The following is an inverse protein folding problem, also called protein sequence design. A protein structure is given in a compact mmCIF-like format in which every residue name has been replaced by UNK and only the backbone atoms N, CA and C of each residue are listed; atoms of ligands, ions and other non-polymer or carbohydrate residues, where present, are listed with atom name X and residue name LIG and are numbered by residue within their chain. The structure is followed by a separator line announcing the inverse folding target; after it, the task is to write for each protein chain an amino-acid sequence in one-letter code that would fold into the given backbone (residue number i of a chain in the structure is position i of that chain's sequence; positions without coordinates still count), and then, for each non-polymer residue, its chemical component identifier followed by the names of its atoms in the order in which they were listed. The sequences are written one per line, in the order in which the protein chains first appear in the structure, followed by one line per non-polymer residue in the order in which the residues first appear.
data_IF_009258283817
#
_entry.id   IF_009258283817
#
_cell.length_a   1.000
_cell.length_b   1.000
_cell.length_c   1.000
_cell.angle_alpha   90.00
_cell.angle_beta   90.00
_cell.angle_gamma   90.00
#
_symmetry.space_group_name_H-M   'P 1'
#
loop_
_entity.id
_entity.type
_entity.pdbx_description
1 polymer ?
#
# COMPACT_ATOMS: atom_id res chain seq x y z
N UNK A 1 -13.57 -27.49 18.20
CA UNK A 1 -13.88 -27.58 16.96
C UNK A 1 -14.96 -25.85 16.39
N UNK A 2 -14.43 -25.21 16.03
CA UNK A 2 -14.83 -23.80 15.46
C UNK A 2 -16.13 -23.72 14.85
N UNK A 3 -17.14 -23.40 15.62
CA UNK A 3 -18.79 -23.21 15.20
C UNK A 3 -18.56 -22.17 13.93
N UNK A 4 -18.89 -22.60 12.63
CA UNK A 4 -18.46 -21.63 11.48
C UNK A 4 -20.22 -21.28 11.18
N UNK A 5 -21.08 -20.90 12.28
CA UNK A 5 -22.44 -21.18 11.76
C UNK A 5 -22.87 -19.35 12.48
N UNK A 6 -22.12 -18.21 12.64
CA UNK A 6 -21.94 -17.03 12.61
C UNK A 6 -21.95 -16.38 11.97
N UNK A 7 -21.91 -16.52 10.25
CA UNK A 7 -21.57 -15.97 9.18
C UNK A 7 -23.08 -15.73 8.48
N UNK A 8 -23.71 -16.70 9.07
CA UNK A 8 -25.16 -17.10 8.20
C UNK A 8 -25.92 -16.04 8.62
N UNK A 9 -25.88 -15.24 9.33
CA UNK A 9 -27.04 -13.64 9.73
C UNK A 9 -26.92 -12.32 8.84
N UNK A 10 -26.27 -13.05 7.38
CA UNK A 10 -26.39 -12.20 6.23
C UNK A 10 -27.28 -13.25 4.79
N UNK A 11 -27.75 -14.65 5.52
CA UNK A 11 -28.21 -15.70 4.88
C UNK A 11 -29.63 -16.42 5.53
N UNK A 12 -30.22 -15.61 5.74
CA UNK A 12 -31.96 -15.12 5.59
C UNK A 12 -31.69 -15.28 4.60
N UNK A 13 -32.29 -15.91 3.20
CA UNK A 13 -32.79 -15.94 1.96
C UNK A 13 -33.92 -14.94 1.33
N UNK A 14 -34.03 -14.02 2.06
CA UNK A 14 -35.23 -13.51 1.74
C UNK A 14 -35.07 -11.23 1.88
N UNK A 15 -33.92 -11.29 2.44
CA UNK A 15 -33.85 -9.09 2.53
C UNK A 15 -33.42 -9.11 1.37
N UNK A 16 -33.94 -8.55 0.47
CA UNK A 16 -33.47 -7.75 -0.57
C UNK A 16 -32.08 -6.95 -0.43
N UNK A 17 -31.54 -6.73 0.71
CA UNK A 17 -30.53 -6.15 1.37
C UNK A 17 -29.19 -7.04 1.36
N UNK A 18 -29.20 -8.01 1.21
CA UNK A 18 -28.07 -9.06 1.25
C UNK A 18 -27.38 -9.21 -0.32
N UNK A 19 -28.29 -9.38 -1.14
CA UNK A 19 -28.01 -8.93 -2.59
C UNK A 19 -27.52 -7.63 -3.04
N UNK A 20 -28.04 -6.67 -2.40
CA UNK A 20 -27.62 -5.55 -2.88
C UNK A 20 -26.30 -5.51 -2.69
N UNK A 21 -26.13 -5.48 -1.21
CA UNK A 21 -24.52 -5.73 -0.31
C UNK A 21 -23.59 -6.58 -1.42
N UNK A 22 -24.28 -7.56 -1.40
CA UNK A 22 -23.39 -8.56 -2.77
C UNK A 22 -22.94 -7.75 -3.85
N UNK A 23 -23.77 -7.19 -4.71
CA UNK A 23 -24.03 -6.60 -6.23
C UNK A 23 -22.63 -5.63 -5.68
N UNK A 24 -22.62 -4.11 -4.74
CA UNK A 24 -22.05 -3.29 -4.46
C UNK A 24 -20.70 -4.10 -3.99
N UNK A 25 -19.75 -4.79 -3.21
CA UNK A 25 -18.84 -5.41 -2.73
C UNK A 25 -17.92 -5.87 -4.45
N UNK A 26 -19.10 -6.38 -5.15
CA UNK A 26 -18.36 -7.41 -6.62
C UNK A 26 -17.27 -6.19 -7.29
N UNK A 27 -18.03 -5.26 -7.37
CA UNK A 27 -18.03 -4.12 -8.34
C UNK A 27 -16.31 -3.21 -7.58
N UNK A 28 -16.15 -3.01 -6.24
CA UNK A 28 -15.25 -2.44 -5.50
C UNK A 28 -14.07 -2.76 -6.12
N UNK A 29 -12.98 -1.99 -5.72
CA UNK A 29 -11.36 -2.34 -5.80
C UNK A 29 -11.72 -3.88 -4.62
N UNK A 30 -10.44 -4.11 -5.25
CA UNK A 30 -10.21 -5.41 -4.20
C UNK A 30 -10.18 -4.95 -2.79
N UNK A 31 -8.90 -4.47 -2.41
CA UNK A 31 -9.00 -4.29 -1.18
C UNK A 31 -10.05 -3.02 -0.42
N UNK A 32 -10.67 -2.23 -1.09
CA UNK A 32 -11.97 -1.60 -0.55
C UNK A 32 -13.30 -2.86 -0.38
N UNK A 33 -13.59 -3.62 -1.20
CA UNK A 33 -14.39 -4.67 -1.02
C UNK A 33 -13.86 -5.25 0.34
N UNK A 34 -12.44 -5.89 0.47
CA UNK A 34 -11.90 -6.77 1.73
C UNK A 34 -12.18 -6.03 2.97
N UNK A 35 -12.05 -4.81 3.00
CA UNK A 35 -11.87 -3.92 4.31
C UNK A 35 -13.92 -3.62 4.29
N UNK A 36 -14.03 -3.66 3.43
CA UNK A 36 -16.01 -3.74 3.91
C UNK A 36 -16.45 -4.66 4.57
N UNK A 37 -16.24 -5.94 3.08
CA UNK A 37 -16.49 -7.02 4.03
C UNK A 37 -16.39 -7.43 5.56
N UNK A 38 -14.76 -7.14 5.60
CA UNK A 38 -14.06 -7.47 6.91
C UNK A 38 -15.18 -6.48 8.09
N UNK A 39 -15.16 -5.32 7.81
CA UNK A 39 -16.10 -4.68 8.56
C UNK A 39 -17.55 -5.06 9.32
N UNK A 40 -18.13 -5.33 7.77
CA UNK A 40 -19.57 -5.71 7.46
C UNK A 40 -19.81 -7.12 8.73
N UNK A 41 -18.71 -7.91 8.54
CA UNK A 41 -18.67 -9.03 8.96
C UNK A 41 -18.72 -8.95 10.73
N UNK A 42 -17.73 -8.10 10.92
CA UNK A 42 -17.21 -7.82 12.42
C UNK A 42 -18.46 -7.36 12.98
N UNK A 43 -18.89 -5.99 12.39
CA UNK A 43 -19.98 -5.64 12.69
C UNK A 43 -21.31 -6.46 12.90
N UNK A 44 -21.52 -6.99 11.94
CA UNK A 44 -23.11 -8.49 12.10
C UNK A 44 -23.02 -9.39 12.84
N UNK A 45 -21.42 -9.54 13.33
CA UNK A 45 -21.55 -10.39 14.81
C UNK A 45 -21.92 -9.95 15.63
N UNK A 46 -21.23 -8.61 16.36
CA UNK A 46 -21.77 -7.96 17.45
C UNK A 46 -22.79 -7.73 17.47
N UNK A 47 -23.82 -7.28 16.63
CA UNK A 47 -25.20 -7.05 16.46
C UNK A 47 -26.02 -8.24 16.93
N UNK A 48 -25.60 -9.06 16.60
CA UNK A 48 -26.16 -10.33 16.63
C UNK A 48 -25.95 -10.96 17.66
N UNK A 49 -25.17 -10.60 18.58
CA UNK A 49 -24.46 -10.93 19.82
C UNK A 49 -25.51 -10.22 21.14
N UNK A 50 -25.71 -8.95 20.82
CA UNK A 50 -26.65 -8.11 21.01
C UNK A 50 -27.82 -8.16 21.10
N UNK A 51 -28.24 -8.83 20.53
CA UNK A 51 -30.33 -8.43 20.14
C UNK A 51 -30.35 -7.92 18.78
N UNK A 52 -29.69 -7.00 18.06
CA UNK A 52 -29.85 -5.76 17.21
C UNK A 52 -29.71 -6.46 15.44
N UNK A 53 -30.20 -5.71 14.84
CA UNK A 53 -30.25 -5.82 13.56
C UNK A 53 -29.10 -4.62 12.97
N UNK A 54 -28.54 -5.41 12.38
CA UNK A 54 -26.85 -4.95 11.40
C UNK A 54 -27.43 -3.59 10.54
N UNK A 55 -28.36 -3.55 10.04
CA UNK A 55 -29.06 -2.15 9.11
C UNK A 55 -29.95 -2.14 9.27
N UNK A 56 -30.52 -0.65 9.24
CA UNK A 56 -29.72 0.19 9.00
C UNK A 56 -28.64 0.79 10.73
N UNK A 57 -27.51 1.16 10.36
CA UNK A 57 -26.76 1.80 11.26
C UNK A 57 -26.81 2.60 12.07
N UNK A 58 -27.45 2.87 13.35
CA UNK A 58 -27.43 3.74 13.88
C UNK A 58 -26.07 4.28 14.83
N UNK A 59 -26.21 5.77 15.27
CA UNK A 59 -25.18 6.34 15.81
C UNK A 59 -25.30 5.43 17.28
N UNK A 60 -25.89 5.56 18.07
CA UNK A 60 -26.23 4.53 19.59
C UNK A 60 -25.32 3.34 19.31
N UNK A 61 -25.95 2.47 18.39
CA UNK A 61 -25.10 1.27 17.99
C UNK A 61 -23.64 1.24 18.06
N UNK A 62 -23.34 1.83 17.03
CA UNK A 62 -21.80 2.13 16.90
C UNK A 62 -21.15 2.95 18.10
N UNK A 63 -21.57 3.62 18.53
CA UNK A 63 -20.69 4.01 19.84
C UNK A 63 -21.15 3.09 20.59
N UNK A 64 -22.01 2.02 21.25
CA UNK A 64 -22.00 1.25 22.36
C UNK A 64 -20.70 0.42 21.63
N UNK A 65 -20.86 -0.07 20.50
CA UNK A 65 -19.61 -1.05 20.04
C UNK A 65 -18.34 -0.55 20.12
N UNK A 66 -17.97 0.78 19.97
CA UNK A 66 -16.80 1.29 19.66
C UNK A 66 -16.29 1.25 21.53
N UNK A 67 -17.19 1.68 22.38
CA UNK A 67 -16.85 2.08 23.79
C UNK A 67 -16.55 0.71 24.22
N UNK A 68 -17.52 -0.47 23.77
CA UNK A 68 -17.19 -1.76 24.33
C UNK A 68 -15.79 -2.26 23.98
N UNK A 69 -14.88 -1.67 23.27
CA UNK A 69 -13.39 -2.16 22.91
C UNK A 69 -13.01 -1.75 23.42
N UNK A 70 -12.87 -0.80 24.45
CA UNK A 70 -11.83 -0.92 25.48
C UNK A 70 -10.47 -0.04 25.22
N UNK A 71 -10.31 0.47 24.48
CA UNK A 71 -8.87 1.32 24.54
C UNK A 71 -7.93 -0.10 23.53
N UNK A 72 -9.00 -1.19 23.30
CA UNK A 72 -7.91 -2.28 22.45
C UNK A 72 -7.13 -2.18 20.95
N UNK A 73 -8.32 -1.43 20.54
CA UNK A 73 -7.84 -0.64 18.62
C UNK A 73 -7.39 0.76 18.60
N UNK A 74 -6.46 1.01 17.72
CA UNK A 74 -6.42 2.16 17.50
C UNK A 74 -6.80 3.13 16.90
N UNK A 75 -7.10 4.52 16.71
CA UNK A 75 -7.94 5.49 16.23
C UNK A 75 -8.13 5.39 14.67
N UNK A 76 -7.26 4.97 14.29
CA UNK A 76 -6.84 4.65 12.49
C UNK A 76 -7.95 3.75 12.09
N UNK A 77 -8.04 2.86 12.88
CA UNK A 77 -8.92 1.67 12.95
C UNK A 77 -10.16 1.71 13.32
N UNK A 78 -10.71 2.48 14.48
CA UNK A 78 -11.79 3.03 14.78
C UNK A 78 -12.68 4.02 13.38
N UNK A 79 -11.31 4.88 13.54
CA UNK A 79 -12.06 5.76 11.71
C UNK A 79 -12.26 5.06 10.63
N UNK A 80 -11.36 4.20 10.27
CA UNK A 80 -11.81 2.82 9.07
C UNK A 80 -12.72 2.14 9.58
N UNK A 81 -12.95 1.58 10.29
CA UNK A 81 -14.36 1.12 10.80
C UNK A 81 -15.44 1.63 10.46
N UNK A 82 -16.00 3.44 11.08
CA UNK A 82 -16.98 4.10 10.94
C UNK A 82 -16.82 4.68 9.62
N UNK A 83 -15.98 4.37 8.87
CA UNK A 83 -16.02 4.60 7.01
C UNK A 83 -16.45 3.94 6.51
N UNK A 84 -15.83 3.03 6.66
CA UNK A 84 -16.27 1.20 5.99
C UNK A 84 -17.47 0.99 6.36
N UNK A 85 -18.41 1.10 7.40
CA UNK A 85 -19.42 1.03 7.89
C UNK A 85 -20.45 2.26 7.07
N UNK A 86 -20.00 3.44 7.44
CA UNK A 86 -21.00 4.41 6.72
C UNK A 86 -21.10 4.17 5.16
N UNK A 87 -20.17 4.21 4.38
CA UNK A 87 -19.76 3.68 3.06
C UNK A 87 -20.99 2.28 2.68
N UNK A 88 -20.84 1.22 3.44
CA UNK A 88 -22.04 0.01 3.06
C UNK A 88 -23.27 0.45 3.75
N UNK A 89 -23.19 1.04 4.40
CA UNK A 89 -24.86 1.70 5.04
C UNK A 89 -25.65 2.53 4.16
N UNK A 90 -24.38 3.68 3.57
CA UNK A 90 -24.99 4.48 2.56
C UNK A 90 -25.46 3.72 0.84
N UNK A 91 -24.83 2.80 0.72
CA UNK A 91 -24.68 2.24 -0.50
C UNK A 91 -26.43 1.20 -0.48
N UNK A 92 -26.93 0.87 0.60
CA UNK A 92 -28.17 -0.05 1.00
C UNK A 92 -29.53 1.02 1.12
N UNK A 93 -29.05 2.03 0.44
CA UNK A 93 -30.11 3.50 0.65
C UNK A 93 -30.40 4.06 2.39
N UNK A 94 -29.42 3.57 3.16
CA UNK A 94 -29.75 4.34 4.13
C UNK A 94 -29.40 5.26 4.96
N UNK A 95 -29.67 6.30 5.98
CA UNK A 95 -28.96 7.62 6.32
C UNK A 95 -27.98 7.58 6.80
N UNK A 96 -27.10 8.16 6.63
CA UNK A 96 -25.70 8.62 7.05
C UNK A 96 -25.91 8.41 8.91
N UNK A 97 -25.04 7.54 9.52
CA UNK A 97 -25.03 7.42 10.95
C UNK A 97 -23.68 8.99 11.61
N UNK A 98 -23.13 9.04 10.68
CA UNK A 98 -22.07 10.10 11.24
C UNK A 98 -22.29 11.27 12.21
N UNK A 99 -23.67 11.71 13.14
CA UNK A 99 -24.04 12.61 13.57
C UNK A 99 -23.13 13.27 14.45
N UNK A 100 -23.53 14.22 14.96
CA UNK A 100 -22.65 14.98 16.57
C UNK A 100 -22.62 13.67 17.61
N UNK A 101 -22.80 12.71 18.02
CA UNK A 101 -22.77 11.68 18.45
C UNK A 101 -20.92 10.86 18.46
N UNK A 102 -21.02 10.93 17.11
CA UNK A 102 -20.12 9.88 16.21
C UNK A 102 -18.92 10.87 16.08
N UNK A 103 -19.08 11.99 15.78
CA UNK A 103 -17.86 12.89 15.83
C UNK A 103 -17.66 13.43 17.47
N UNK A 104 -17.97 13.83 18.38
CA UNK A 104 -17.77 13.77 20.03
C UNK A 104 -17.28 12.33 20.15
N UNK A 105 -17.66 10.63 20.10
CA UNK A 105 -16.51 10.42 20.44
C UNK A 105 -15.49 9.93 19.69
N UNK A 106 -15.01 10.13 18.22
CA UNK A 106 -13.77 10.17 17.79
C UNK A 106 -13.05 11.87 18.18
N UNK A 107 -13.52 12.41 18.75
CA UNK A 107 -12.85 13.54 19.28
C UNK A 107 -12.22 13.07 20.47
N UNK A 108 -13.14 12.52 21.86
CA UNK A 108 -12.25 12.08 22.76
C UNK A 108 -11.41 10.69 22.64
N UNK A 109 -11.79 9.82 22.12
CA UNK A 109 -10.94 8.75 21.66
C UNK A 109 -9.48 9.05 21.27
N UNK A 110 -9.57 10.55 19.81
CA UNK A 110 -8.79 10.87 20.25
C UNK A 110 -7.38 12.04 20.55
N UNK A 111 -8.21 12.31 21.63
CA UNK A 111 -7.81 13.10 23.26
C UNK A 111 -7.21 11.62 23.75
N UNK A 112 -7.67 10.66 24.32
CA UNK A 112 -7.04 9.21 24.66
C UNK A 112 -5.93 9.22 24.25
N UNK A 113 -6.07 8.48 22.85
CA UNK A 113 -4.33 8.83 22.44
C UNK A 113 -3.23 9.34 22.09
N UNK A 114 -3.94 10.64 22.22
CA UNK A 114 -2.59 11.95 22.38
C UNK A 114 -2.35 11.68 24.21
N UNK A 115 -3.16 11.56 24.93
CA UNK A 115 -2.44 11.29 26.14
C UNK A 115 -1.90 10.24 26.08
N UNK A 116 -1.91 9.04 25.99
CA UNK A 116 -0.91 8.37 25.85
C UNK A 116 0.20 8.32 24.73
N UNK A 117 0.13 9.50 23.94
CA UNK A 117 1.59 9.99 23.32
C UNK A 117 1.65 8.72 22.18
N UNK A 118 0.75 8.35 21.60
CA UNK A 118 0.29 7.56 20.32
C UNK A 118 0.91 8.55 19.23
N UNK A 119 2.45 8.10 18.66
CA UNK A 119 2.57 8.69 17.51
C UNK A 119 1.94 7.37 16.18
N UNK A 120 1.89 8.47 14.84
CA UNK A 120 1.60 7.60 14.01
C UNK A 120 3.09 7.57 13.16
N UNK A 121 3.21 5.77 13.31
CA UNK A 121 4.48 5.30 12.88
C UNK A 121 4.35 5.79 10.92
N UNK A 122 6.21 5.56 10.77
CA UNK A 122 6.23 5.98 9.56
C UNK A 122 7.72 4.73 9.16
N UNK A 123 8.09 4.68 7.73
CA UNK A 123 8.51 3.61 7.36
C UNK A 123 9.82 4.05 7.85
N UNK A 124 10.77 3.18 7.85
CA UNK A 124 12.18 3.34 8.08
C UNK A 124 12.56 4.44 6.36
N UNK A 125 13.73 5.38 6.39
CA UNK A 125 14.04 6.10 5.29
C UNK A 125 14.86 4.91 4.35
N UNK A 126 15.06 5.11 2.99
CA UNK A 126 15.97 4.48 2.75
C UNK A 126 16.60 6.02 1.85
N UNK A 127 18.48 5.90 1.99
CA UNK A 127 18.95 7.06 1.99
C UNK A 127 19.60 6.98 0.83
N UNK A 128 20.57 8.00 0.47
CA UNK A 128 21.34 7.65 -0.86
C UNK A 128 22.76 7.16 -0.73
N UNK A 129 22.77 7.25 1.20
CA UNK A 129 24.37 6.99 1.06
C UNK A 129 23.53 5.63 1.35
N UNK A 130 22.44 4.86 1.60
CA UNK A 130 22.20 3.50 1.65
C UNK A 130 22.33 2.97 0.22
N UNK A 131 21.22 3.12 -0.47
CA UNK A 131 21.97 2.93 -2.06
C UNK A 131 23.59 2.97 -2.73
N UNK A 132 24.38 3.64 -2.30
CA UNK A 132 25.61 3.82 -2.49
C UNK A 132 26.39 2.46 -1.75
N UNK A 133 26.10 2.10 -0.43
CA UNK A 133 26.54 0.54 -0.08
C UNK A 133 26.04 -0.65 -0.70
N UNK A 134 24.67 -0.35 -1.03
CA UNK A 134 24.17 -1.27 -1.87
C UNK A 134 24.42 -1.40 -3.20
N UNK A 135 24.99 -0.77 -4.00
CA UNK A 135 25.68 -0.38 -5.30
C UNK A 135 26.70 -1.08 -5.37
N UNK A 136 27.92 -0.75 -4.07
CA UNK A 136 29.28 -0.97 -3.97
C UNK A 136 29.08 -2.69 -3.52
N UNK A 137 28.37 -2.55 -2.57
CA UNK A 137 28.43 -4.40 -2.40
C UNK A 137 27.68 -5.28 -3.10
N UNK A 138 26.75 -4.81 -4.22
CA UNK A 138 26.32 -5.61 -4.85
C UNK A 138 26.94 -5.82 -6.51
N UNK A 139 27.87 -4.70 -6.49
CA UNK A 139 28.26 -4.41 -8.14
C UNK A 139 29.00 -5.47 -8.99
N UNK A 140 29.36 -6.99 -8.57
CA UNK A 140 29.71 -7.54 -8.96
C UNK A 140 28.84 -9.13 -9.30
N UNK A 141 27.52 -9.10 -8.32
CA UNK A 141 26.83 -9.71 -8.01
C UNK A 141 26.25 -10.22 -9.02
N UNK A 142 26.40 -11.80 -10.02
CA UNK A 142 25.95 -12.55 -10.69
C UNK A 142 24.62 -13.43 -10.41
N UNK A 143 23.90 -13.08 -9.04
CA UNK A 143 22.82 -13.63 -8.79
C UNK A 143 21.74 -13.03 -9.55
N UNK A 144 20.81 -12.89 -9.92
CA UNK A 144 19.80 -12.39 -10.48
C UNK A 144 18.70 -11.60 -9.39
N UNK A 145 18.66 -12.48 -8.42
CA UNK A 145 17.59 -11.85 -7.57
C UNK A 145 18.38 -10.70 -6.77
N UNK A 146 19.68 -10.46 -6.76
CA UNK A 146 20.48 -9.64 -6.24
C UNK A 146 20.49 -8.24 -7.30
N UNK A 147 20.62 -8.07 -8.63
CA UNK A 147 20.26 -7.75 -9.75
C UNK A 147 19.31 -7.00 -9.55
N UNK A 148 18.19 -8.15 -9.73
CA UNK A 148 16.61 -7.74 -9.16
C UNK A 148 15.99 -6.71 -8.06
N UNK A 149 16.42 -7.19 -7.20
CA UNK A 149 16.60 -6.67 -5.71
C UNK A 149 16.63 -4.91 -5.60
N UNK A 150 18.15 -5.15 -5.96
CA UNK A 150 18.74 -3.55 -6.39
C UNK A 150 17.54 -2.64 -7.26
N UNK A 151 18.13 -3.17 -8.74
CA UNK A 151 17.14 -2.42 -9.10
C UNK A 151 15.59 -2.00 -8.54
N UNK A 152 14.95 -2.83 -8.35
CA UNK A 152 13.65 -2.68 -7.40
C UNK A 152 13.22 -1.39 -6.79
N UNK A 153 14.50 -1.69 -5.81
CA UNK A 153 14.79 -0.15 -4.77
C UNK A 153 15.40 0.68 -5.06
N UNK A 154 15.92 0.65 -6.12
CA UNK A 154 16.55 1.87 -7.08
C UNK A 154 15.53 2.63 -7.89
N UNK A 155 15.00 1.67 -8.95
CA UNK A 155 13.49 2.73 -9.89
C UNK A 155 12.76 3.24 -8.72
N UNK A 156 12.48 2.52 -7.28
CA UNK A 156 11.77 2.73 -6.32
C UNK A 156 11.76 3.96 -5.48
N UNK A 157 12.99 4.35 -5.67
CA UNK A 157 14.23 5.42 -5.19
C UNK A 157 14.13 6.88 -5.53
N UNK A 158 14.65 6.44 -7.16
CA UNK A 158 14.53 7.62 -7.93
C UNK A 158 12.79 7.91 -8.01
N UNK A 159 11.68 7.30 -8.42
CA UNK A 159 10.49 7.46 -8.99
C UNK A 159 10.00 7.89 -7.66
N UNK A 160 10.41 7.73 -6.48
CA UNK A 160 9.00 7.72 -5.28
C UNK A 160 7.99 6.97 -5.62
N UNK A 161 7.95 6.28 -6.84
CA UNK A 161 6.58 5.33 -6.89
C UNK A 161 6.00 4.76 -5.02
N UNK A 162 4.69 3.91 -5.32
CA UNK A 162 4.02 3.43 -4.73
C UNK A 162 4.54 1.94 -4.57
N UNK A 163 4.57 0.70 -3.57
CA UNK A 163 4.54 -0.59 -3.43
C UNK A 163 3.87 -0.97 -4.62
N UNK A 164 3.10 -0.89 -5.00
CA UNK A 164 2.25 -1.17 -6.52
C UNK A 164 2.65 -0.74 -7.36
N UNK A 165 2.96 0.30 -7.45
CA UNK A 165 3.55 1.04 -9.07
C UNK A 165 4.44 0.02 -9.57
N UNK A 166 5.22 0.41 -8.24
CA UNK A 166 6.76 -0.31 -8.38
C UNK A 166 6.73 -1.54 -9.16
N UNK A 167 5.53 -2.78 -8.55
CA UNK A 167 5.35 -4.22 -9.02
C UNK A 167 5.08 -4.40 -10.15
N UNK A 168 4.13 -2.93 -11.06
CA UNK A 168 3.25 -3.33 -12.00
C UNK A 168 4.28 -2.49 -13.35
N UNK A 169 5.46 -1.77 -12.98
CA UNK A 169 5.97 -1.95 -14.14
C UNK A 169 6.28 -2.82 -15.05
N UNK A 170 6.05 -3.30 -16.05
CA UNK A 170 6.08 -3.75 -17.13
C UNK A 170 7.40 -3.38 -17.74
N UNK A 171 8.30 -3.93 -18.86
CA UNK A 171 9.41 -3.69 -19.87
C UNK A 171 9.01 -2.62 -20.32
N UNK A 172 7.42 -2.81 -21.07
CA UNK A 172 7.14 -1.96 -22.43
C UNK A 172 6.79 -0.65 -22.26
N UNK A 173 6.93 -0.39 -20.78
CA UNK A 173 6.70 0.98 -19.83
C UNK A 173 8.46 1.64 -19.81
N UNK A 174 9.32 1.17 -19.83
CA UNK A 174 10.64 1.43 -20.39
C UNK A 174 10.76 1.76 -21.77
N UNK A 175 11.06 2.81 -22.13
CA UNK A 175 11.89 3.28 -23.45
C UNK A 175 13.25 4.28 -23.48
N UNK A 176 14.19 3.79 -23.91
CA UNK A 176 15.54 3.89 -24.12
C UNK A 176 15.95 4.98 -25.02
N UNK A 177 16.41 6.01 -24.54
CA UNK A 177 17.32 7.09 -24.94
C UNK A 177 18.65 7.02 -25.34
N UNK A 178 18.68 7.49 -26.44
CA UNK A 178 19.85 7.28 -27.26
C UNK A 178 20.87 8.40 -27.14
N UNK A 179 20.61 9.43 -26.84
CA UNK A 179 21.23 11.15 -26.77
C UNK A 179 21.31 10.80 -25.16
N UNK A 180 20.86 10.49 -23.92
CA UNK A 180 20.77 10.26 -22.77
C UNK A 180 21.47 9.94 -22.04
N UNK A 181 21.68 8.09 -22.93
CA UNK A 181 21.58 7.01 -22.42
C UNK A 181 21.25 6.23 -21.40
N UNK A 182 19.72 6.39 -21.38
CA UNK A 182 19.00 6.59 -20.39
C UNK A 182 17.59 6.19 -20.58
N UNK A 183 16.82 5.37 -19.71
CA UNK A 183 15.17 5.00 -19.92
C UNK A 183 14.40 5.91 -19.31
N UNK A 184 13.80 6.64 -20.57
CA UNK A 184 12.07 7.37 -19.71
C UNK A 184 11.44 6.13 -19.24
N UNK A 185 10.55 6.26 -18.14
CA UNK A 185 9.94 5.26 -17.54
C UNK A 185 8.60 6.18 -17.60
N UNK A 186 7.69 4.96 -18.41
CA UNK A 186 6.36 5.84 -18.25
C UNK A 186 5.17 4.69 -17.39
N UNK A 187 4.56 5.47 -16.20
CA UNK A 187 3.12 4.64 -15.22
C UNK A 187 2.26 5.14 -15.11
N UNK A 188 1.26 4.74 -15.23
CA UNK A 188 -0.18 4.94 -14.67
C UNK A 188 -0.39 5.70 -13.58
N UNK A 189 -1.05 6.15 -13.37
CA UNK A 189 -1.57 6.61 -11.93
C UNK A 189 -2.57 5.92 -11.23
N UNK A 190 -2.32 5.23 -10.30
CA UNK A 190 -2.96 4.21 -9.60
C UNK A 190 -4.33 4.76 -8.66
N UNK A 191 -4.21 5.55 -8.00
CA UNK A 191 -4.59 6.39 -6.53
C UNK A 191 -5.73 7.45 -7.31
N UNK A 192 -5.44 8.63 -8.18
CA UNK A 192 -6.35 9.38 -8.61
C UNK A 192 -7.53 8.96 -9.56
N UNK A 193 -8.47 9.79 -9.52
CA UNK A 193 -9.48 9.51 -10.86
C UNK A 193 -9.12 10.04 -12.24
N UNK A 194 -7.92 10.92 -12.32
CA UNK A 194 -7.13 11.33 -13.46
C UNK A 194 -6.66 10.08 -13.66
N UNK A 195 -7.06 9.55 -15.09
CA UNK A 195 -6.22 8.55 -15.64
C UNK A 195 -5.14 9.27 -16.86
N UNK A 196 -4.13 9.50 -16.27
CA UNK A 196 -3.05 10.25 -16.80
C UNK A 196 -1.36 9.18 -16.54
N UNK A 197 -0.64 9.63 -17.25
CA UNK A 197 0.68 8.86 -17.39
C UNK A 197 1.56 9.86 -16.12
N UNK A 198 2.43 9.20 -15.22
CA UNK A 198 3.94 9.77 -14.66
C UNK A 198 5.11 9.36 -15.75
N UNK A 199 5.74 10.17 -16.39
CA UNK A 199 6.71 9.75 -17.07
C UNK A 199 8.17 10.33 -15.92
N UNK A 200 9.52 9.39 -16.05
CA UNK A 200 10.36 9.71 -15.24
C UNK A 200 11.75 9.32 -15.95
N UNK A 201 12.80 10.06 -16.57
CA UNK A 201 13.69 9.91 -16.81
C UNK A 201 14.50 9.55 -15.66
N UNK A 202 15.05 8.06 -15.87
CA UNK A 202 16.00 7.38 -14.34
C UNK A 202 17.42 7.90 -14.71
N UNK A 203 18.03 8.00 -13.57
CA UNK A 203 19.55 8.05 -13.73
C UNK A 203 20.46 7.42 -14.79
N UNK A 204 21.72 7.60 -15.72
CA UNK A 204 22.43 6.83 -16.23
C UNK A 204 22.71 5.34 -15.39
N UNK A 205 23.07 5.51 -14.30
CA UNK A 205 23.37 4.48 -13.56
C UNK A 205 22.72 3.78 -13.36
N UNK A 206 20.97 4.18 -12.88
CA UNK A 206 19.74 2.95 -12.98
C UNK A 206 19.78 2.44 -13.85
N UNK A 207 19.67 3.34 -14.78
CA UNK A 207 19.26 2.69 -16.45
C UNK A 207 20.00 1.42 -16.87
N UNK A 208 21.39 1.75 -16.82
CA UNK A 208 22.28 0.76 -16.68
C UNK A 208 22.15 -0.47 -16.15
N UNK A 209 22.06 -0.29 -14.96
CA UNK A 209 21.56 -1.84 -13.49
C UNK A 209 20.02 -2.17 -14.33
N UNK A 210 18.96 -1.29 -15.20
CA UNK A 210 18.04 -1.85 -15.67
C UNK A 210 18.23 -2.69 -16.64
N UNK A 211 18.91 -2.29 -17.51
CA UNK A 211 19.74 -2.90 -18.63
C UNK A 211 20.81 -4.19 -18.54
N UNK A 212 21.00 -4.13 -17.11
CA UNK A 212 21.73 -5.66 -17.20
C UNK A 212 20.98 -6.28 -16.52
N UNK A 213 19.67 -5.69 -16.27
CA UNK A 213 18.79 -7.02 -15.20
C UNK A 213 17.55 -7.33 -16.35
N UNK A 214 17.64 -6.79 -17.74
CA UNK A 214 16.83 -7.13 -18.79
C UNK A 214 17.88 -8.25 -19.73
N UNK A 215 19.18 -8.16 -19.90
CA UNK A 215 20.19 -8.48 -20.59
C UNK A 215 20.21 -9.98 -19.64
N UNK A 216 20.12 -10.18 -18.43
CA UNK A 216 20.31 -11.07 -17.52
C UNK A 216 19.56 -12.26 -17.99
N UNK A 217 18.16 -11.84 -17.77
CA UNK A 217 16.63 -12.40 -17.69
C UNK A 217 17.12 -12.80 -19.55
N UNK A 218 17.01 -14.31 -19.76
CA UNK A 218 16.91 -14.71 -20.76
C UNK A 218 15.11 -14.69 -21.03
N UNK A 219 14.86 -13.57 -22.00
CA UNK A 219 13.23 -13.73 -22.68
C UNK A 219 13.40 -14.60 -23.59
N UNK A 220 12.86 -15.62 -23.83
CA UNK A 220 12.47 -16.71 -24.79
C UNK A 220 11.85 -15.88 -25.62
N UNK A 221 10.50 -15.31 -25.57
CA UNK A 221 9.61 -14.46 -26.61
C UNK A 221 9.84 -13.46 -26.22
N UNK A 222 9.62 -12.72 -27.43
CA UNK A 222 10.14 -11.51 -27.70
C UNK A 222 8.35 -10.83 -28.08
N UNK A 223 7.84 -11.43 -28.59
CA UNK A 223 6.28 -11.04 -28.48
C UNK A 223 5.36 -10.82 -27.56
N UNK A 224 5.60 -11.45 -26.48
CA UNK A 224 5.32 -11.26 -25.22
C UNK A 224 6.02 -9.75 -24.37
N UNK A 225 7.49 -9.86 -25.01
CA UNK A 225 8.36 -9.25 -24.07
C UNK A 225 7.31 -7.41 -23.37
N UNK A 226 6.87 -7.09 -23.47
CA UNK A 226 6.89 -5.57 -23.52
C UNK A 226 5.54 -5.66 -22.53
N UNK A 227 4.95 -6.90 -22.99
CA UNK A 227 3.30 -7.02 -21.31
C UNK A 227 4.22 -7.70 -20.24
N UNK A 228 5.50 -8.31 -20.17
CA UNK A 228 5.97 -8.82 -18.49
C UNK A 228 6.67 -7.60 -17.81
N UNK A 229 6.19 -7.76 -16.58
CA UNK A 229 6.87 -7.47 -15.32
C UNK A 229 8.20 -7.35 -15.63
N UNK A 230 8.24 -6.33 -15.12
CA UNK A 230 10.12 -6.19 -15.44
C UNK A 230 10.93 -6.85 -13.93
N UNK A 231 9.85 -6.79 -12.82
CA UNK A 231 10.25 -7.56 -11.84
C UNK A 231 9.64 -8.82 -11.29
N UNK A 232 9.79 -10.03 -10.84
CA UNK A 232 9.06 -11.11 -11.30
C UNK A 232 9.87 -11.93 -10.28
N UNK A 233 8.95 -12.98 -9.59
CA UNK A 233 9.61 -13.98 -8.32
C UNK A 233 10.82 -14.38 -8.97
N UNK A 234 12.23 -14.75 -8.54
CA UNK A 234 13.28 -15.69 -9.20
C UNK A 234 13.08 -16.65 -8.40
N UNK A 235 13.56 -18.22 -9.05
CA UNK A 235 13.78 -18.81 -8.24
C UNK A 235 15.22 -19.31 -8.35
N UNK A 236 15.54 -19.39 -6.92
CA UNK A 236 17.01 -19.43 -6.38
C UNK A 236 17.63 -20.38 -6.42
N UNK A 237 16.95 -21.82 -7.09
CA UNK A 237 18.11 -22.75 -7.46
C UNK A 237 18.25 -22.71 -9.16
N UNK A 238 17.76 -22.05 -9.93
CA UNK A 238 17.81 -21.87 -11.35
C UNK A 238 18.71 -20.50 -11.57
N UNK A 239 18.56 -19.24 -11.06
CA UNK A 239 18.89 -18.33 -10.85
C UNK A 239 18.16 -17.53 -12.21
N UNK A 240 17.13 -18.11 -11.86
CA UNK A 240 15.83 -17.64 -13.43
C UNK A 240 14.83 -17.10 -13.05
N UNK A 241 13.97 -16.06 -13.61
CA UNK A 241 13.04 -16.25 -13.36
C UNK A 241 11.58 -16.60 -13.58
N UNK A 242 10.92 -16.86 -12.74
CA UNK A 242 9.25 -18.17 -12.82
C UNK A 242 8.92 -18.05 -14.04
N UNK A 243 8.71 -18.84 -15.63
CA UNK A 243 7.99 -18.79 -16.00
C UNK A 243 6.65 -18.68 -16.04
N UNK A 244 6.12 -17.75 -17.24
CA UNK A 244 4.41 -17.13 -17.22
C UNK A 244 3.53 -18.38 -16.44
N UNK A 245 3.57 -19.56 -16.96
CA UNK A 245 3.01 -20.67 -16.52
C UNK A 245 3.10 -21.35 -15.04
N UNK A 246 4.26 -21.19 -14.58
CA UNK A 246 4.26 -21.43 -12.87
C UNK A 246 3.22 -21.48 -12.12
N UNK A 247 3.03 -22.03 -11.60
CA UNK A 247 2.44 -22.56 -9.91
C UNK A 247 2.90 -21.37 -9.09
N UNK A 248 4.00 -20.89 -9.00
CA UNK A 248 4.69 -20.12 -7.72
C UNK A 248 3.75 -18.74 -7.76
N UNK A 249 3.58 -18.09 -9.81
CA UNK A 249 2.88 -16.67 -9.55
C UNK A 249 1.68 -16.53 -9.02
N UNK A 250 1.61 -14.98 -8.83
CA UNK A 250 0.89 -14.62 -8.08
C UNK A 250 -0.84 -14.90 -8.99
N UNK A 251 -1.63 -15.49 -8.75
CA UNK A 251 -3.16 -15.62 -9.36
C UNK A 251 -3.67 -14.18 -9.57
N UNK A 252 -3.49 -13.20 -9.26
CA UNK A 252 -4.21 -12.35 -8.74
C UNK A 252 -4.98 -12.56 -7.42
N UNK A 253 -5.79 -11.39 -7.06
CA UNK A 253 -6.84 -10.72 -6.12
C UNK A 253 -8.27 -11.06 -6.85
N UNK A 254 -8.92 -12.05 -6.42
CA UNK A 254 -10.18 -12.45 -6.92
C UNK A 254 -11.41 -12.03 -5.95
N UNK A 255 -12.29 -11.20 -6.07
CA UNK A 255 -13.50 -10.88 -5.21
C UNK A 255 -14.34 -12.08 -5.31
N UNK A 256 -14.42 -12.57 -6.00
CA UNK A 256 -15.69 -13.80 -6.60
C UNK A 256 -14.79 -14.97 -5.26
N UNK A 257 -13.61 -15.41 -5.55
CA UNK A 257 -13.09 -16.08 -4.42
C UNK A 257 -13.02 -16.02 -2.91
N UNK A 258 -12.66 -14.76 -2.51
CA UNK A 258 -13.00 -14.13 -1.30
C UNK A 258 -14.64 -13.28 -0.69
N UNK A 259 -15.50 -13.65 -1.77
CA UNK A 259 -17.14 -13.73 -1.12
C UNK A 259 -17.40 -15.31 -1.05
N UNK A 260 -17.12 -16.33 -1.86
CA UNK A 260 -17.25 -17.63 -1.83
C UNK A 260 -16.73 -17.82 -0.20
N UNK A 261 -15.52 -17.62 -0.54
CA UNK A 261 -14.56 -18.20 1.29
C UNK A 261 -15.50 -17.48 2.40
N UNK A 262 -15.73 -16.04 2.12
CA UNK A 262 -16.83 -15.91 3.43
C UNK A 262 -18.17 -16.40 3.54
N UNK A 263 -18.73 -16.81 2.86
CA UNK A 263 -19.81 -17.99 2.37
C UNK A 263 -20.89 -17.49 1.62
N UNK A 264 -20.60 -16.91 0.87
CA UNK A 264 -21.79 -16.06 -0.11
C UNK A 264 -21.52 -17.94 -1.17
N UNK A 265 -23.16 -17.78 -1.86
CA UNK A 265 -23.62 -18.81 -2.70
C UNK A 265 -22.79 -18.59 -4.08
N UNK A 266 -21.95 -19.64 -4.12
CA UNK A 266 -21.19 -19.61 -5.62
C UNK A 266 -22.36 -19.60 -6.90
N UNK A 267 -23.47 -20.27 -6.77
CA UNK A 267 -25.03 -19.83 -7.61
C UNK A 267 -24.92 -18.48 -7.92
N UNK A 268 -25.34 -17.30 -7.47
CA UNK A 268 -25.19 -16.36 -7.07
C UNK A 268 -24.50 -15.49 -7.69
N UNK A 269 -23.53 -16.13 -7.61
CA UNK A 269 -21.76 -14.97 -8.21
C UNK A 269 -21.75 -15.93 -9.54
N UNK A 270 -22.25 -16.78 -9.92
CA UNK A 270 -21.99 -16.77 -11.55
C UNK A 270 -23.28 -16.50 -12.13
N UNK A 271 -24.71 -15.74 -11.74
CA UNK A 271 -25.47 -15.20 -12.24
C UNK A 271 -24.75 -14.10 -12.32
N UNK A 272 -24.16 -12.99 -11.51
CA UNK A 272 -23.78 -11.69 -11.26
C UNK A 272 -22.46 -12.03 -12.35
N UNK A 273 -21.76 -12.95 -12.74
CA UNK A 273 -20.92 -12.87 -13.79
C UNK A 273 -21.39 -12.87 -14.81
N UNK A 274 -22.01 -13.34 -15.14
CA UNK A 274 -22.96 -13.49 -16.78
C UNK A 274 -23.68 -12.39 -16.86
N UNK A 275 -23.62 -11.31 -15.68
CA UNK A 275 -24.58 -9.92 -16.00
C UNK A 275 -22.91 -9.07 -16.14
N UNK A 276 -21.53 -9.28 -15.65
CA UNK A 276 -20.68 -8.58 -16.08
C UNK A 276 -19.43 -9.00 -15.47
N UNK A 277 -18.34 -8.79 -16.11
CA UNK A 277 -16.82 -9.40 -15.84
C UNK A 277 -15.89 -8.60 -15.02
N UNK A 278 -15.82 -8.78 -13.90
CA UNK A 278 -14.71 -8.13 -12.45
C UNK A 278 -13.74 -8.72 -13.12
N UNK A 279 -12.58 -7.75 -13.30
CA UNK A 279 -10.94 -7.98 -13.45
C UNK A 279 -10.47 -8.62 -12.72
N UNK A 280 -9.57 -9.74 -12.73
CA UNK A 280 -8.40 -10.22 -11.67
C UNK A 280 -7.39 -9.04 -11.67
N UNK A 281 -7.16 -8.41 -10.42
CA UNK A 281 -6.28 -7.67 -9.96
C UNK A 281 -5.00 -8.32 -10.00
N UNK A 282 -3.85 -7.54 -9.98
CA UNK A 282 -2.48 -8.01 -9.95
C UNK A 282 -2.13 -9.30 -10.03
N UNK A 283 -2.79 -10.20 -11.29
CA UNK A 283 -2.11 -11.49 -12.15
C UNK A 283 -0.82 -11.39 -12.58
N UNK A 284 0.01 -12.42 -11.91
CA UNK A 284 1.25 -12.45 -12.30
C UNK A 284 2.23 -11.10 -11.80
N UNK A 285 2.18 -10.43 -11.24
CA UNK A 285 2.83 -9.42 -10.42
C UNK A 285 3.10 -9.85 -9.23
N UNK A 286 4.38 -9.38 -9.21
CA UNK A 286 5.00 -9.84 -7.49
C UNK A 286 4.20 -9.20 -6.56
N UNK A 287 4.41 -10.10 -5.33
CA UNK A 287 3.40 -10.14 -4.54
C UNK A 287 3.82 -8.55 -3.25
N UNK A 288 2.95 -8.29 -2.82
CA UNK A 288 3.40 -7.05 -1.87
C UNK A 288 4.30 -7.16 -0.67
N UNK A 289 4.53 -8.51 -0.26
CA UNK A 289 5.01 -9.05 0.91
C UNK A 289 6.95 -9.70 -0.08
N UNK A 290 6.61 -10.31 -1.15
CA UNK A 290 8.21 -10.33 -2.04
C UNK A 290 8.72 -9.26 -1.89
N UNK A 291 8.30 -8.17 -2.58
CA UNK A 291 8.50 -7.09 -2.54
C UNK A 291 9.41 -5.99 -1.24
N UNK A 292 8.57 -6.38 0.04
CA UNK A 292 9.06 -6.07 1.01
C UNK A 292 10.40 -7.11 1.97
N UNK A 293 9.85 -8.05 1.37
CA UNK A 293 11.55 -9.50 1.58
C UNK A 293 12.75 -9.37 1.38
N UNK A 294 12.29 -8.63 0.14
CA UNK A 294 13.87 -8.10 -0.85
C UNK A 294 13.96 -6.80 -0.23
N UNK A 295 13.46 -5.71 0.06
CA UNK A 295 14.07 -4.78 0.76
C UNK A 295 14.26 -4.91 2.22
N UNK A 296 13.83 -5.48 2.78
CA UNK A 296 13.95 -6.55 4.31
C UNK A 296 15.82 -6.74 4.22
N UNK A 297 15.62 -7.85 2.91
CA UNK A 297 17.12 -8.48 2.40
C UNK A 297 18.24 -7.56 2.61
N UNK A 298 17.99 -6.67 1.99
CA UNK A 298 18.66 -5.20 1.11
C UNK A 298 19.29 -4.50 2.62
N UNK A 299 18.23 -4.37 3.48
CA UNK A 299 18.30 -3.60 4.71
C UNK A 299 19.55 -4.55 5.29
N UNK A 300 19.82 -5.69 5.52
CA UNK A 300 20.40 -6.23 5.76
C UNK A 300 22.25 -6.70 5.57
N UNK A 301 22.12 -6.33 4.00
CA UNK A 301 23.27 -6.29 3.24
C UNK A 301 24.36 -4.97 3.37
N UNK A 302 23.06 -3.98 3.48
CA UNK A 302 23.68 -2.63 3.84
C UNK A 302 24.27 -2.50 5.34
N UNK A 303 24.05 -3.54 6.35
CA UNK A 303 24.88 -4.28 7.63
C UNK A 303 24.13 -2.96 8.13
N UNK A 304 22.61 -2.59 8.45
CA UNK A 304 21.67 -1.83 9.05
C UNK A 304 21.05 -3.01 9.87
N UNK A 305 21.22 -2.86 11.45
CA UNK A 305 20.76 -3.63 12.31
C UNK A 305 19.25 -3.37 12.58
N UNK A 306 18.16 -4.13 12.79
CA UNK A 306 16.63 -3.67 12.91
C UNK A 306 16.68 -2.94 14.07
N UNK A 307 15.93 -1.66 14.16
CA UNK A 307 15.26 -0.79 15.16
C UNK A 307 14.15 -1.85 16.27
N UNK A 308 14.75 -2.20 17.53
CA UNK A 308 13.87 -3.17 18.62
C UNK A 308 12.77 -2.04 19.08
N UNK A 309 13.23 -1.20 19.27
CA UNK A 309 12.69 0.08 20.14
C UNK A 309 11.50 0.85 19.18
N UNK A 310 11.28 0.34 17.86
CA UNK A 310 10.30 0.99 17.19
C UNK A 310 8.43 0.67 17.73
N UNK A 311 7.64 1.16 18.24
CA UNK A 311 6.58 0.89 19.37
C UNK A 311 5.85 -0.05 18.36
N UNK A 312 5.91 -0.56 16.81
CA UNK A 312 5.13 -1.34 16.65
C UNK A 312 5.45 -2.43 16.06
N UNK A 313 6.66 -2.61 15.64
CA UNK A 313 7.43 -4.24 15.05
C UNK A 313 7.71 -4.21 13.87
N UNK A 314 6.21 -3.02 12.78
CA UNK A 314 5.96 -3.38 11.52
C UNK A 314 7.36 -2.54 11.24
N UNK A 315 7.86 -1.64 11.49
CA UNK A 315 9.31 -1.17 11.26
C UNK A 315 10.50 -1.39 10.85
N UNK A 316 10.90 -2.51 11.04
CA UNK A 316 12.45 -3.28 11.40
C UNK A 316 13.03 -2.96 10.66
N UNK A 317 12.90 -2.90 9.35
CA UNK A 317 13.51 -2.90 7.91
C UNK A 317 12.87 -1.98 7.12
N UNK A 318 13.67 -2.17 5.84
CA UNK A 318 12.80 -1.27 5.00
C UNK A 318 11.32 -1.95 4.47
N UNK A 319 10.76 -1.26 3.74
CA UNK A 319 9.77 -1.50 3.18
C UNK A 319 9.13 -1.07 1.67
N UNK A 320 8.08 -1.40 0.58
CA UNK A 320 7.93 -0.48 -0.20
C UNK A 320 7.64 0.63 -0.03
N UNK A 321 7.23 1.34 0.96
CA UNK A 321 7.18 2.99 1.32
C UNK A 321 8.84 3.82 1.69
N UNK A 322 9.74 3.04 2.11
CA UNK A 322 10.73 3.62 2.54
C UNK A 322 11.46 4.49 1.29
N UNK A 323 11.58 3.72 0.56
CA UNK A 323 11.81 4.21 -0.59
C UNK A 323 10.96 6.26 -1.00
N UNK A 324 10.16 6.26 -0.84
CA UNK A 324 9.40 7.18 -0.62
C UNK A 324 9.64 8.43 0.30
N UNK A 325 9.63 8.04 1.68
CA UNK A 325 9.81 8.22 2.78
C UNK A 325 11.69 9.37 2.74
N UNK A 326 12.27 8.35 2.36
CA UNK A 326 14.15 8.76 2.35
C UNK A 326 14.14 9.52 1.23
N UNK A 327 13.17 9.17 -0.37
CA UNK A 327 13.42 10.25 -1.34
C UNK A 327 13.49 11.62 -0.81
N UNK A 328 11.70 12.06 -0.41
CA UNK A 328 11.79 13.01 0.28
C UNK A 328 12.77 13.49 0.64
N UNK A 329 12.83 12.94 2.23
CA UNK A 329 14.03 13.56 2.68
C UNK A 329 15.01 13.99 2.00
N UNK A 330 15.50 13.43 1.19
CA UNK A 330 17.02 13.88 0.81
C UNK A 330 16.94 14.79 -0.79
N UNK A 331 15.20 14.88 -0.83
CA UNK A 331 15.25 16.08 -1.83
C UNK A 331 14.75 17.30 -0.68
N UNK A 332 14.54 17.01 0.19
CA UNK A 332 14.15 18.01 1.02
C UNK A 332 15.88 18.82 1.84
N UNK A 333 16.34 17.89 1.72
CA UNK A 333 18.18 18.28 2.67
C UNK A 333 18.68 18.79 1.14
N UNK A 334 18.27 18.36 0.03
CA UNK A 334 18.79 19.14 -1.15
C UNK A 334 18.40 20.57 -1.55
N UNK A 335 17.60 21.04 -0.88
CA UNK A 335 17.20 22.46 -0.89
C UNK A 335 16.14 22.26 -1.84
N UNK A 336 15.76 21.81 -2.46
CA UNK A 336 14.05 21.53 -3.62
C UNK A 336 12.72 21.56 -2.73
N UNK A 337 12.19 22.56 -3.10
CA UNK A 337 10.94 23.36 -3.12
C UNK A 337 9.99 22.28 -2.73
N UNK A 338 9.05 22.49 -2.06
CA UNK A 338 7.91 21.32 -0.88
C UNK A 338 6.76 21.32 -2.53
N UNK A 339 6.95 22.05 -2.96
CA UNK A 339 6.08 21.71 -4.82
C UNK A 339 6.54 20.63 -5.26
N UNK A 340 8.08 20.94 -5.85
CA UNK A 340 8.82 20.38 -6.38
C UNK A 340 9.20 18.62 -6.03
N UNK A 341 8.78 18.50 -4.26
CA UNK A 341 8.94 17.34 -3.88
C UNK A 341 7.67 16.73 -3.83
N UNK A 342 6.18 17.49 -3.29
CA UNK A 342 4.63 17.46 -3.68
C UNK A 342 5.11 16.49 -5.27
N UNK A 343 5.04 17.25 -6.24
CA UNK A 343 4.49 16.43 -7.82
C UNK A 343 5.74 15.53 -8.23
N UNK A 344 6.94 15.33 -7.20
CA UNK A 344 7.46 13.70 -7.38
C UNK A 344 7.01 12.65 -6.57
N UNK A 345 6.62 13.03 -5.78
CA UNK A 345 5.86 11.62 -4.82
C UNK A 345 4.33 11.56 -5.67
N UNK A 346 4.04 12.31 -6.35
CA UNK A 346 2.80 12.55 -6.95
C UNK A 346 1.63 12.26 -5.46
N UNK A 347 1.64 13.28 -4.47
CA UNK A 347 1.09 13.22 -3.63
C UNK A 347 0.14 14.46 -3.52
N UNK A 348 -0.99 13.81 -3.16
CA UNK A 348 -2.24 14.59 -3.42
C UNK A 348 -2.63 16.18 -2.02
N UNK A 349 -1.92 15.42 -1.27
CA UNK A 349 -1.85 16.31 -0.31
C UNK A 349 -0.49 16.76 0.64
N UNK A 350 0.17 17.99 0.61
CA UNK A 350 1.01 18.56 0.83
C UNK A 350 1.45 18.07 2.36
N UNK A 351 0.70 17.99 3.29
CA UNK A 351 0.92 17.46 4.43
C UNK A 351 1.67 16.19 4.33
N UNK A 352 1.61 15.68 3.66
CA UNK A 352 2.24 13.77 3.61
C UNK A 352 3.73 14.27 3.49
N UNK A 353 3.87 15.21 2.75
CA UNK A 353 5.41 15.71 2.74
C UNK A 353 6.21 16.36 4.17
N UNK A 354 5.51 16.82 4.45
CA UNK A 354 5.61 17.49 6.14
C UNK A 354 5.88 16.21 7.26
N UNK A 355 4.92 15.34 7.16
CA UNK A 355 5.06 14.24 7.60
C UNK A 355 6.50 13.09 7.35
N UNK A 356 6.86 13.24 6.15
CA UNK A 356 8.12 12.31 5.90
C UNK A 356 9.31 13.15 6.85
N UNK A 357 9.49 14.28 6.00
CA UNK A 357 10.02 14.87 6.84
C UNK A 357 10.25 15.82 8.36
N UNK A 358 9.50 15.56 8.76
CA UNK A 358 8.88 15.94 10.39
C UNK A 358 10.36 16.00 11.18
N UNK A 359 11.32 15.04 11.24
CA UNK A 359 12.64 14.69 11.64
C UNK A 359 13.12 15.69 11.59
N UNK A 360 13.46 16.41 9.93
CA UNK A 360 14.17 17.28 9.86
C UNK A 360 14.28 18.69 9.96
N UNK A 361 12.80 18.69 9.74
CA UNK A 361 12.26 20.21 10.17
C UNK A 361 12.73 20.50 11.44
N UNK A 362 12.88 19.71 12.45
CA UNK A 362 13.17 19.93 13.65
C UNK A 362 14.33 20.82 13.80
N UNK A 363 15.11 20.44 13.16
CA UNK A 363 16.64 21.49 13.04
C UNK A 363 16.37 22.86 12.16
N UNK A 364 15.45 22.67 11.26
CA UNK A 364 14.98 23.99 10.08
C UNK A 364 13.54 24.84 10.34
N UNK A 365 13.23 24.59 11.57
CA UNK A 365 11.82 25.63 12.39
C UNK A 365 12.43 26.62 12.24
N UNK A 366 11.64 27.63 11.63
CA UNK A 366 11.39 28.97 11.29
C UNK A 366 12.32 30.03 12.81
N UNK A 367 11.50 29.38 13.68
CA UNK A 367 12.12 29.96 15.11
C UNK A 367 13.57 29.27 15.45
N UNK A 368 13.96 28.78 14.96
CA UNK A 368 15.58 27.60 15.46
C UNK A 368 16.48 28.96 14.43
N UNK A 369 16.13 28.82 13.26
CA UNK A 369 17.07 29.43 12.51
C UNK A 369 16.83 31.58 12.96
N UNK A 370 15.75 31.68 13.56
CA UNK A 370 15.77 33.21 13.57
C UNK A 370 16.89 33.15 14.93
N UNK A 371 16.40 32.28 15.85
CA UNK A 371 17.45 32.69 16.94
C UNK A 371 18.76 32.44 17.10
N UNK A 372 19.34 31.26 15.78
CA UNK A 372 21.21 31.40 15.68
C UNK A 372 21.65 32.58 14.95
N UNK A 373 20.81 33.91 14.13
CA UNK A 373 21.23 34.60 13.97
C UNK A 373 20.48 36.54 14.70
N UNK A 374 20.05 35.58 16.04
CA UNK A 374 19.86 36.86 16.89
C UNK A 374 20.16 36.94 18.43
N UNK A 375 21.28 35.65 18.34
CA UNK A 375 21.65 35.40 19.71
C UNK A 375 23.35 35.63 19.40
N UNK A 376 23.88 36.70 20.41
CA UNK A 376 25.58 36.42 20.21
C UNK A 376 25.84 35.56 20.95
N UNK A 377 27.25 34.85 20.76
CA UNK A 377 27.72 33.63 20.58
C UNK A 377 28.43 34.78 22.13
N UNK A 378 28.31 34.08 23.35
CA UNK A 378 28.59 33.99 24.60
C UNK A 378 30.15 33.74 24.87
#
# INVERSE_FOLDING_TARGET
MTDKTKLVAIARTDDMSALEALKLLRFRRYNTARSQLRVTSVWSAWCARHGLTPFPVTAVDVERYINGLNGSVKMATISHFIACLSSVNSSLGFPDFRNVLIKALVQVWRARENEKKIVTGQALPFLISDLNILRRSLHKSDDLRDIRDLAMIWVGFETLLRNVEIRRIKTGDLKWQNDTSCYLLDVMRTKTNLSSNLTFQLSPQCSQHIRQLIETVEYTDTETFGHRFLFQPVNIHTNRYFPPTSSKLSRGKSIDRMLVKAGFSQGLLTQLQNESKVSLEDVGMLSSNSLNQAFARLWGIAGKVGDSNRQSGRYRTWTGHSVRVGGAIELFKAGYSLEKITEMGNWSDPKMVFRYIRGYLASEKAMVSFMRNHLDDI
#
